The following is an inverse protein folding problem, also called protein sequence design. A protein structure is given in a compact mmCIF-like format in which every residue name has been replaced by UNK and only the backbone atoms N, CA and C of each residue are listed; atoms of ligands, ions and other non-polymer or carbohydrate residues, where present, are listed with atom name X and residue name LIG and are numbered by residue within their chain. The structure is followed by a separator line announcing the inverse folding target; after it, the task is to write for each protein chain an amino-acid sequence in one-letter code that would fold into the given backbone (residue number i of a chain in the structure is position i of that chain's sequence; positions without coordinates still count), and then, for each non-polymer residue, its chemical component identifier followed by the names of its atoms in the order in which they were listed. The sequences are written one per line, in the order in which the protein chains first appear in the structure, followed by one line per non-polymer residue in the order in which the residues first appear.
data_IF_212191062522
#
_entry.id   IF_212191062522
#
_cell.length_a   1.000
_cell.length_b   1.000
_cell.length_c   1.000
_cell.angle_alpha   90.00
_cell.angle_beta   90.00
_cell.angle_gamma   90.00
#
_symmetry.space_group_name_H-M   'P 1'
#
loop_
_entity.id
_entity.type
_entity.pdbx_description
1 polymer ?
#
# COMPACT_ATOMS: atom_id res chain seq x y z
N UNK A 1 -7.81 16.74 -12.90
CA UNK A 1 -8.45 15.46 -11.59
C UNK A 1 -7.96 14.01 -12.23
N UNK A 2 -7.51 13.46 -10.71
CA UNK A 2 -7.01 12.11 -11.18
C UNK A 2 -8.16 11.69 -9.92
N UNK A 3 -8.65 10.09 -10.23
CA UNK A 3 -9.47 9.83 -9.24
C UNK A 3 -8.91 7.94 -8.92
N UNK A 4 -8.93 7.54 -7.65
CA UNK A 4 -8.54 6.53 -6.98
C UNK A 4 -9.44 5.43 -5.97
N UNK A 5 -9.77 4.67 -6.63
CA UNK A 5 -10.52 3.83 -5.52
C UNK A 5 -9.90 3.08 -4.40
N UNK A 6 -10.36 3.39 -2.97
CA UNK A 6 -9.74 1.72 -2.05
C UNK A 6 -9.94 0.44 -2.77
N UNK A 7 -9.27 -0.06 -3.00
CA UNK A 7 -9.77 -1.83 -2.87
C UNK A 7 -10.79 -2.34 -1.73
N UNK A 8 -10.68 -1.58 -0.74
CA UNK A 8 -11.17 -2.35 0.41
C UNK A 8 -12.81 -2.21 0.36
N UNK A 9 -13.32 -1.17 0.58
CA UNK A 9 -14.81 -0.32 0.22
C UNK A 9 -14.78 0.58 -0.52
N UNK A 10 -14.31 -0.01 -1.67
CA UNK A 10 -14.50 0.92 -2.93
C UNK A 10 -14.87 2.17 -2.94
N UNK A 11 -14.56 2.66 -1.86
CA UNK A 11 -14.99 4.00 -1.71
C UNK A 11 -13.93 5.33 -2.97
N UNK A 12 -14.58 6.27 -3.51
CA UNK A 12 -14.15 6.77 -4.71
C UNK A 12 -12.91 8.01 -4.27
N UNK A 13 -11.71 8.43 -4.51
CA UNK A 13 -11.20 9.35 -3.78
C UNK A 13 -10.27 10.62 -4.95
N UNK A 14 -11.32 11.43 -5.01
CA UNK A 14 -10.20 12.45 -5.99
C UNK A 14 -9.34 13.27 -5.59
N UNK A 15 -8.60 13.82 -6.54
CA UNK A 15 -7.28 14.75 -5.97
C UNK A 15 -7.46 15.54 -7.59
N UNK A 16 -6.05 16.86 -7.32
CA UNK A 16 -5.60 17.40 -8.13
C UNK A 16 -4.69 16.50 -9.25
N UNK A 17 -4.13 15.43 -8.58
CA UNK A 17 -2.87 14.73 -9.72
C UNK A 17 -3.00 13.39 -8.99
N UNK A 18 -2.54 12.05 -9.42
CA UNK A 18 -2.38 10.90 -9.11
C UNK A 18 -1.59 10.85 -8.02
N UNK A 19 -0.45 11.62 -8.17
CA UNK A 19 0.02 11.65 -6.48
C UNK A 19 -0.65 11.29 -5.37
N UNK A 20 -1.05 12.53 -5.66
CA UNK A 20 -2.15 13.70 -4.60
C UNK A 20 -3.37 12.20 -4.14
N UNK A 21 -3.97 11.61 -4.91
CA UNK A 21 -4.90 10.59 -5.07
C UNK A 21 -4.19 9.35 -4.49
N UNK A 22 -3.32 8.95 -4.71
CA UNK A 22 -2.63 7.81 -3.83
C UNK A 22 -2.57 8.31 -2.48
N UNK A 23 -1.61 9.18 -2.50
CA UNK A 23 -1.31 9.10 -1.22
C UNK A 23 -2.50 9.44 -0.57
N UNK A 24 -3.55 9.97 -0.70
CA UNK A 24 -4.77 9.91 0.37
C UNK A 24 -5.81 8.88 0.34
N UNK A 25 -5.49 7.69 -0.85
CA UNK A 25 -6.20 6.43 -0.79
C UNK A 25 -5.32 5.33 0.02
N UNK A 26 -3.52 5.54 0.50
CA UNK A 26 -3.02 5.37 1.75
C UNK A 26 -3.39 5.48 3.26
N UNK A 27 -3.54 7.08 3.18
CA UNK A 27 -4.13 7.88 4.29
C UNK A 27 -5.62 6.79 4.72
N UNK A 28 -6.97 7.12 4.05
CA UNK A 28 -7.75 6.15 4.08
C UNK A 28 -7.64 4.96 4.69
N UNK A 29 -6.89 4.43 3.47
CA UNK A 29 -6.56 2.81 3.77
C UNK A 29 -6.18 2.43 5.48
N UNK A 30 -5.08 3.16 5.78
CA UNK A 30 -4.68 2.89 6.97
C UNK A 30 -4.80 3.38 7.82
N UNK A 31 -6.32 4.42 8.02
CA UNK A 31 -7.01 4.84 9.04
C UNK A 31 -8.31 4.39 9.23
N UNK A 32 -8.77 4.11 8.32
CA UNK A 32 -10.12 3.20 8.38
C UNK A 32 -10.13 1.29 7.80
N UNK A 33 -9.00 1.10 7.84
CA UNK A 33 -8.58 0.17 6.98
C UNK A 33 -7.48 -1.00 7.54
N UNK A 34 -6.95 -0.24 8.56
CA UNK A 34 -5.26 -0.74 8.96
C UNK A 34 -5.49 -2.46 8.53
N UNK A 35 -6.35 -2.81 9.63
CA UNK A 35 -6.44 -4.44 9.98
C UNK A 35 -6.77 -5.31 9.17
N UNK A 36 -7.27 -4.74 7.96
CA UNK A 36 -7.99 -5.64 6.61
C UNK A 36 -6.42 -5.47 5.86
N UNK A 37 -5.80 -4.42 5.61
CA UNK A 37 -4.39 -3.95 4.61
C UNK A 37 -3.55 -5.22 5.56
N UNK A 38 -3.18 -4.94 6.88
CA UNK A 38 -2.08 -6.06 7.48
C UNK A 38 -2.39 -7.03 7.10
N UNK A 39 -3.58 -7.68 7.30
CA UNK A 39 -3.90 -9.34 6.90
C UNK A 39 -3.92 -9.37 5.53
N UNK A 40 -4.49 -8.56 5.00
CA UNK A 40 -3.90 -9.07 3.23
C UNK A 40 -2.27 -8.86 2.91
N UNK A 41 -1.70 -7.90 3.33
CA UNK A 41 -0.31 -8.09 3.13
C UNK A 41 0.49 -8.67 3.60
N UNK A 42 0.04 -9.54 5.02
CA UNK A 42 0.69 -11.00 5.66
C UNK A 42 -0.02 -12.20 5.21
N UNK A 43 -0.45 -12.42 3.88
CA UNK A 43 -0.82 -13.50 3.12
C UNK A 43 0.54 -14.02 2.29
N UNK A 44 0.77 -14.91 2.39
CA UNK A 44 2.21 -15.73 1.70
C UNK A 44 1.98 -15.02 -0.21
N UNK A 45 0.77 -15.02 -0.63
CA UNK A 45 0.43 -14.43 -2.04
C UNK A 45 1.11 -13.27 -2.50
N UNK A 46 0.98 -12.28 -1.63
CA UNK A 46 1.13 -11.25 -1.43
C UNK A 46 2.62 -10.44 -0.93
N UNK A 47 3.13 -11.51 -0.63
CA UNK A 47 4.92 -11.09 -0.31
C UNK A 47 5.89 -10.32 -1.08
N UNK A 48 6.28 -9.33 -0.68
CA UNK A 48 7.03 -9.00 -1.43
C UNK A 48 8.56 -9.13 -1.54
N UNK A 49 9.26 -9.41 -2.97
CA UNK A 49 10.10 -10.19 -2.92
C UNK A 49 11.31 -9.42 -3.39
N UNK A 50 11.24 -7.58 -3.06
CA UNK A 50 12.35 -7.01 -2.86
C UNK A 50 11.30 -5.54 -2.31
N UNK A 51 12.10 -5.09 -1.76
CA UNK A 51 11.85 -4.46 -0.59
C UNK A 51 11.57 -2.79 -1.65
N UNK A 52 10.33 -2.26 -1.49
CA UNK A 52 10.48 -0.85 -2.59
C UNK A 52 11.21 0.23 -1.91
N UNK A 53 11.25 0.79 -0.77
CA UNK A 53 12.11 1.72 -0.80
C UNK A 53 13.54 1.62 -1.01
N UNK A 54 14.50 0.79 -0.33
CA UNK A 54 16.00 0.27 -0.26
C UNK A 54 16.82 -0.36 -1.22
N UNK A 55 15.58 -1.59 -2.08
CA UNK A 55 15.92 -2.74 -2.96
C UNK A 55 16.23 -4.00 -2.43
N UNK A 56 16.09 -3.88 -1.34
CA UNK A 56 16.31 -5.10 -0.37
C UNK A 56 15.85 -6.52 -0.89
N UNK A 57 16.50 -7.84 -1.11
CA UNK A 57 15.64 -8.94 -1.09
C UNK A 57 15.08 -9.38 -0.06
N UNK A 58 13.54 -9.80 0.09
CA UNK A 58 12.79 -9.75 1.59
C UNK A 58 12.60 -11.21 1.39
N UNK A 59 12.20 -11.78 0.32
CA UNK A 59 11.81 -13.25 0.04
C UNK A 59 11.25 -14.11 0.86
N UNK A 60 10.42 -13.11 1.91
CA UNK A 60 9.67 -13.52 2.92
C UNK A 60 8.55 -12.24 3.41
N UNK A 61 7.45 -13.30 4.22
CA UNK A 61 6.47 -12.25 4.95
C UNK A 61 7.04 -11.23 5.89
N UNK A 62 7.55 -9.55 5.76
CA UNK A 62 7.53 -9.05 7.00
C UNK A 62 6.64 -7.82 6.86
N UNK A 63 6.68 -7.45 8.06
CA UNK A 63 5.94 -6.54 8.50
C UNK A 63 6.73 -4.83 7.76
N UNK A 64 7.68 -5.03 8.70
CA UNK A 64 9.06 -3.76 8.41
C UNK A 64 10.11 -4.15 7.91
N UNK A 65 10.89 -4.01 6.76
CA UNK A 65 12.12 -4.04 6.02
C UNK A 65 13.12 -4.77 6.89
N UNK A 66 13.80 -5.30 7.07
CA UNK A 66 15.56 -5.71 8.05
C UNK A 66 16.28 -5.04 8.06
N UNK A 67 16.43 -4.27 6.40
CA UNK A 67 17.32 -3.49 5.78
C UNK A 67 17.53 -1.64 6.29
N UNK A 68 15.67 -1.41 5.83
CA UNK A 68 15.84 -0.22 5.87
C UNK A 68 14.96 0.56 7.12
N UNK A 69 14.49 -0.59 7.49
CA UNK A 69 13.54 -0.45 8.75
C UNK A 69 11.83 0.35 8.12
N UNK A 70 11.71 0.57 6.97
CA UNK A 70 10.76 0.63 5.86
C UNK A 70 9.21 -0.31 6.45
N UNK A 71 8.37 0.62 6.92
CA UNK A 71 6.95 -0.21 7.09
C UNK A 71 5.56 -0.47 6.02
N UNK A 72 6.46 -2.38 5.44
CA UNK A 72 6.34 -3.28 4.53
C UNK A 72 4.73 -3.25 4.14
N UNK A 73 3.95 -3.11 5.51
CA UNK A 73 2.34 -2.63 5.02
C UNK A 73 2.05 -1.57 4.66
N UNK A 74 2.59 -0.46 4.78
CA UNK A 74 2.21 0.78 4.24
C UNK A 74 2.82 0.77 3.03
N UNK A 75 4.09 0.21 2.24
CA UNK A 75 4.08 -0.07 1.37
C UNK A 75 3.55 -0.95 0.35
N UNK A 76 2.99 -1.85 0.95
CA UNK A 76 1.65 -2.52 0.23
C UNK A 76 0.35 -1.67 -0.16
N UNK A 77 -0.32 -0.94 0.89
CA UNK A 77 -1.11 -0.12 0.88
C UNK A 77 -1.04 1.06 -0.90
N UNK A 78 0.76 1.18 -0.26
CA UNK A 78 0.89 2.26 -1.85
C UNK A 78 0.76 1.36 -3.07
N UNK A 79 1.41 0.25 -3.36
CA UNK A 79 1.57 -0.64 -4.32
C UNK A 79 -0.38 -1.35 -4.42
N UNK A 80 -1.33 -0.85 -3.69
CA UNK A 80 -2.60 -1.33 -3.97
C UNK A 80 -2.83 0.11 -4.68
N UNK A 81 -3.09 1.33 -3.90
CA UNK A 81 -3.43 2.75 -4.00
C UNK A 81 -3.02 2.91 -5.50
N UNK A 82 -1.42 2.73 -6.05
CA UNK A 82 -1.00 2.86 -7.18
C UNK A 82 -2.10 2.45 -8.22
N UNK A 83 -2.11 0.60 -7.95
CA UNK A 83 -2.88 0.38 -9.12
C UNK A 83 -4.19 0.92 -9.20
N UNK A 84 -4.60 1.61 -8.21
CA UNK A 84 -6.84 2.06 -8.28
C UNK A 84 -6.38 2.67 -8.71
N UNK A 85 -5.56 4.05 -9.04
CA UNK A 85 -5.49 5.52 -9.07
C UNK A 85 -5.26 5.45 -10.88
N UNK A 86 -6.48 6.36 -12.00
CA UNK A 86 -6.26 6.96 -13.02
C UNK A 86 -6.67 8.16 -13.13
#
# INVERSE_FOLDING_TARGET
MAEGRCYVCNQMISAKDKDTVVDKVVEHMMEAHHGWVWGDAMQTKNTLEKCPVCGATLGQLYAKCPNCGADLIEQYAILKATAYAH
#
